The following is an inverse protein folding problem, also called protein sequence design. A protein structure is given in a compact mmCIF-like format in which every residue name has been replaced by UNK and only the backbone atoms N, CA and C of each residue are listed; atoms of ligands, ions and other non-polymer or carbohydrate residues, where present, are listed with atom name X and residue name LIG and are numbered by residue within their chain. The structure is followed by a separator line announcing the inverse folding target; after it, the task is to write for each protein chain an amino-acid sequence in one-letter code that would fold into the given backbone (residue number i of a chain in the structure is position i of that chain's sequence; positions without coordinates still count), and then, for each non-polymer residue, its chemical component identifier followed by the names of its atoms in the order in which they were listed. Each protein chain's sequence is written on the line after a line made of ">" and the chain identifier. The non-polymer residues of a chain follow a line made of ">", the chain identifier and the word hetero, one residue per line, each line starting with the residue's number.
data_IF_191240666649
#
_entry.id   IF_191240666649
#
_cell.length_a   1.000
_cell.length_b   1.000
_cell.length_c   1.000
_cell.angle_alpha   90.00
_cell.angle_beta   90.00
_cell.angle_gamma   90.00
#
_symmetry.space_group_name_H-M   'P 1'
#
loop_
_entity.id
_entity.type
_entity.pdbx_description
1 polymer ?
#
# COMPACT_ATOMS: atom_id res chain seq x y z
N UNK A 1 27.52 -5.95 4.71
CA UNK A 1 26.42 -6.68 4.97
C UNK A 1 26.92 -8.20 4.63
N UNK A 2 25.99 -8.90 5.30
CA UNK A 2 26.78 -10.42 5.78
C UNK A 2 26.24 -11.16 4.13
N UNK A 3 26.19 -12.16 3.71
CA UNK A 3 26.00 -12.71 2.68
C UNK A 3 24.88 -13.61 2.40
N UNK A 4 24.47 -14.02 3.87
CA UNK A 4 22.85 -14.53 4.17
C UNK A 4 21.86 -13.15 3.56
N UNK A 5 22.07 -12.11 4.60
CA UNK A 5 21.39 -10.82 4.28
C UNK A 5 21.11 -10.40 2.14
N UNK A 6 22.79 -10.32 2.00
CA UNK A 6 22.46 -10.53 0.31
C UNK A 6 21.44 -11.47 -0.51
N UNK A 7 21.46 -12.81 -0.36
CA UNK A 7 20.85 -13.51 -0.43
C UNK A 7 19.23 -13.54 -0.21
N UNK A 8 19.13 -12.73 0.77
CA UNK A 8 17.75 -12.31 1.01
C UNK A 8 16.77 -11.53 0.85
N UNK A 9 18.19 -10.38 0.08
CA UNK A 9 17.32 -9.13 -0.55
C UNK A 9 17.09 -9.82 -2.44
N UNK A 10 18.50 -10.57 -2.85
CA UNK A 10 18.01 -10.89 -4.01
C UNK A 10 16.92 -11.79 -4.23
N UNK A 11 16.89 -12.83 -3.07
CA UNK A 11 15.20 -13.37 -2.87
C UNK A 11 13.74 -12.37 -3.27
N UNK A 12 13.83 -11.43 -2.23
CA UNK A 12 12.82 -10.07 -2.03
C UNK A 12 12.88 -9.34 -3.38
N UNK A 13 13.89 -8.97 -4.43
CA UNK A 13 13.98 -8.62 -5.52
C UNK A 13 13.35 -9.32 -6.70
N UNK A 14 13.96 -10.75 -6.51
CA UNK A 14 13.19 -11.63 -7.48
C UNK A 14 11.91 -11.64 -7.50
N UNK A 15 11.42 -12.20 -6.24
CA UNK A 15 10.10 -11.88 -5.86
C UNK A 15 8.86 -10.53 -6.52
N UNK A 16 9.86 -9.45 -6.08
CA UNK A 16 9.36 -8.55 -6.75
C UNK A 16 9.70 -8.28 -8.47
N UNK A 17 10.33 -8.65 -9.00
CA UNK A 17 10.54 -8.70 -10.69
C UNK A 17 9.58 -9.53 -10.90
N UNK A 18 9.25 -10.56 -10.82
CA UNK A 18 7.83 -11.65 -10.94
C UNK A 18 6.53 -11.05 -11.01
N UNK A 19 6.32 -9.94 -9.39
CA UNK A 19 5.25 -9.63 -9.25
C UNK A 19 4.80 -8.45 -10.53
N UNK A 20 6.23 -7.75 -10.87
CA UNK A 20 5.78 -6.96 -11.54
C UNK A 20 5.90 -6.96 -13.13
N UNK A 21 5.98 -8.40 -13.57
CA UNK A 21 5.99 -9.65 -14.58
C UNK A 21 7.45 -8.79 -15.49
N UNK A 22 8.45 -8.52 -15.51
CA UNK A 22 9.24 -8.41 -15.79
C UNK A 22 10.52 -7.50 -15.22
N UNK A 23 12.47 -7.84 -15.61
CA UNK A 23 12.86 -7.02 -14.77
C UNK A 23 12.83 -5.31 -15.35
N UNK A 24 12.49 -4.76 -16.76
CA UNK A 24 12.70 -3.67 -17.03
C UNK A 24 11.59 -3.03 -16.41
N UNK A 25 10.83 -3.38 -16.22
CA UNK A 25 9.06 -3.11 -15.27
C UNK A 25 9.66 -2.54 -14.06
N UNK A 26 10.30 -3.99 -13.19
CA UNK A 26 10.92 -3.50 -11.78
C UNK A 26 11.99 -2.71 -11.68
N UNK A 27 12.95 -2.09 -12.22
CA UNK A 27 13.64 -1.38 -12.70
C UNK A 27 12.81 0.21 -12.71
N UNK A 28 12.13 0.31 -13.67
CA UNK A 28 11.18 1.59 -14.34
C UNK A 28 10.25 1.72 -12.90
N UNK A 29 10.04 0.50 -11.76
CA UNK A 29 9.40 1.24 -10.51
C UNK A 29 10.11 1.35 -9.54
N UNK A 30 11.70 0.82 -9.22
CA UNK A 30 12.15 1.52 -8.18
C UNK A 30 13.11 3.20 -9.00
N UNK A 31 13.59 3.35 -7.47
CA UNK A 31 14.46 4.90 -7.59
C UNK A 31 16.07 4.11 -7.66
N UNK A 32 16.82 4.61 -8.71
CA UNK A 32 17.76 4.39 -9.22
C UNK A 32 18.19 2.87 -9.03
N UNK A 33 17.49 1.76 -9.42
CA UNK A 33 18.19 0.53 -9.55
C UNK A 33 17.50 0.26 -10.87
N UNK A 34 18.92 0.47 -11.69
CA UNK A 34 19.12 -0.11 -13.11
C UNK A 34 18.46 -1.41 -13.17
N UNK A 35 18.21 -1.52 -14.53
CA UNK A 35 17.88 -2.93 -15.05
C UNK A 35 19.47 -4.17 -14.94
N UNK A 36 20.30 -3.23 -15.28
CA UNK A 36 21.64 -4.43 -15.27
C UNK A 36 21.49 -4.75 -13.87
N UNK A 37 21.94 -3.76 -12.97
CA UNK A 37 22.02 -3.61 -11.47
C UNK A 37 21.14 -4.91 -10.76
N UNK A 38 19.49 -5.05 -11.48
CA UNK A 38 18.83 -6.07 -11.08
C UNK A 38 19.73 -7.75 -11.53
N UNK A 39 19.93 -7.16 -12.79
CA UNK A 39 20.44 -8.51 -13.62
C UNK A 39 21.76 -8.95 -12.91
N UNK A 40 22.45 -8.20 -12.37
CA UNK A 40 23.77 -8.65 -11.83
C UNK A 40 23.51 -9.11 -9.99
N UNK A 41 22.36 -8.58 -9.47
CA UNK A 41 21.86 -9.22 -8.24
C UNK A 41 21.66 -10.48 -8.18
N UNK A 42 20.28 -11.03 -9.14
CA UNK A 42 19.91 -12.11 -9.73
C UNK A 42 19.98 -13.55 -10.30
N UNK A 43 21.88 -13.05 -11.03
CA UNK A 43 22.97 -13.97 -11.48
C UNK A 43 24.08 -14.22 -10.61
N UNK A 44 24.33 -13.23 -9.38
CA UNK A 44 24.86 -13.74 -8.26
C UNK A 44 26.43 -12.87 -8.46
N UNK A 45 26.30 -11.89 -9.10
CA UNK A 45 27.45 -10.93 -8.73
C UNK A 45 27.66 -9.91 -8.21
N UNK A 46 27.93 -10.48 -7.18
CA UNK A 46 27.86 -9.15 -5.82
C UNK A 46 28.80 -8.37 -5.31
N UNK A 47 30.05 -8.83 -6.35
CA UNK A 47 30.87 -8.15 -5.90
C UNK A 47 31.47 -6.82 -6.82
N UNK A 48 30.04 -6.61 -7.23
CA UNK A 48 30.86 -5.05 -7.86
C UNK A 48 29.06 -4.34 -7.47
N UNK A 49 28.52 -4.37 -6.35
CA UNK A 49 27.53 -4.33 -5.69
C UNK A 49 27.95 -3.29 -4.92
N UNK A 50 27.97 -2.47 -4.43
CA UNK A 50 27.70 -1.33 -3.30
C UNK A 50 26.86 -2.01 -2.02
N UNK A 51 26.93 -1.67 -0.79
CA UNK A 51 26.16 -2.14 0.13
C UNK A 51 25.37 -0.79 0.07
N UNK A 52 25.53 0.31 0.05
CA UNK A 52 24.09 1.26 -0.13
C UNK A 52 23.58 1.10 -1.28
N UNK A 53 23.45 0.35 -2.43
CA UNK A 53 22.41 -0.43 -3.83
C UNK A 53 21.87 -1.50 -3.38
N UNK A 54 22.79 -2.43 -2.19
CA UNK A 54 21.65 -3.30 -1.33
C UNK A 54 21.08 -2.28 -0.40
N UNK A 55 21.35 -2.02 0.66
CA UNK A 55 20.12 -0.81 1.34
C UNK A 55 19.51 -0.22 0.70
N UNK A 56 19.30 0.16 -0.62
CA UNK A 56 18.39 0.87 -1.41
C UNK A 56 17.63 -0.02 -2.20
N UNK A 57 17.80 -1.49 -1.91
CA UNK A 57 16.95 -2.50 -3.05
C UNK A 57 15.93 -2.87 -1.65
N UNK A 58 16.90 -3.30 -1.02
CA UNK A 58 15.91 -4.09 0.63
C UNK A 58 14.37 -2.83 0.69
N UNK A 59 15.13 -1.12 1.20
CA UNK A 59 14.25 -0.31 1.47
C UNK A 59 13.05 -0.17 0.67
N UNK A 60 13.57 -0.53 -0.60
CA UNK A 60 11.97 -0.35 -1.81
C UNK A 60 11.46 -2.28 -1.82
N UNK A 61 11.96 -2.77 -1.77
CA UNK A 61 11.39 -4.42 -1.95
C UNK A 61 11.13 -5.01 -0.38
N UNK A 62 11.25 -4.36 0.15
CA UNK A 62 11.74 -5.21 1.41
C UNK A 62 9.73 -5.09 2.25
N UNK A 63 9.46 -5.78 3.00
CA UNK A 63 7.88 -6.33 3.22
C UNK A 63 8.22 -6.36 4.96
N UNK A 64 7.50 -5.97 6.15
CA UNK A 64 7.79 -6.11 7.59
C UNK A 64 7.98 -7.96 7.85
N UNK A 65 7.52 -8.69 7.11
CA UNK A 65 7.87 -10.45 7.36
C UNK A 65 9.18 -10.38 7.31
N UNK A 66 10.21 -9.70 6.43
CA UNK A 66 11.65 -9.72 6.33
C UNK A 66 11.94 -8.90 7.64
N UNK A 67 11.59 -8.84 8.63
CA UNK A 67 12.35 -8.15 10.19
C UNK A 67 11.72 -8.92 10.59
N UNK A 68 10.95 -10.26 10.71
CA UNK A 68 10.34 -10.98 11.58
C UNK A 68 9.39 -11.11 12.41
N UNK A 69 8.40 -9.73 11.80
CA UNK A 69 7.40 -9.46 12.48
C UNK A 69 5.98 -10.50 11.27
N UNK A 70 5.29 -11.27 11.99
CA UNK A 70 4.53 -11.48 11.67
C UNK A 70 2.58 -11.10 11.71
N UNK A 71 2.31 -11.10 10.55
CA UNK A 71 0.94 -10.37 10.04
C UNK A 71 0.27 -11.52 10.49
N UNK A 72 -1.28 -10.92 11.35
CA UNK A 72 -1.98 -11.40 11.49
C UNK A 72 -2.96 -11.46 11.04
N UNK A 73 -4.09 -12.31 10.18
CA UNK A 73 -5.66 -11.91 10.16
C UNK A 73 -6.44 -11.25 11.01
N UNK A 74 -6.49 -10.24 11.24
CA UNK A 74 -7.86 -9.59 12.21
C UNK A 74 -8.63 -9.12 11.52
N UNK A 75 -9.84 -9.30 12.34
CA UNK A 75 -10.87 -8.43 11.32
C UNK A 75 -10.76 -7.35 10.30
N UNK A 76 -10.48 -6.70 10.42
CA UNK A 76 -10.24 -5.46 9.97
C UNK A 76 -9.27 -5.55 8.88
N UNK A 77 -8.28 -6.62 8.82
CA UNK A 77 -7.18 -7.06 8.24
C UNK A 77 -8.57 -7.86 7.04
N UNK A 78 -9.35 -8.83 7.31
CA UNK A 78 -10.31 -9.68 6.84
C UNK A 78 -11.26 -8.45 5.74
N UNK A 79 -12.01 -7.76 6.34
CA UNK A 79 -12.94 -6.72 5.79
C UNK A 79 -11.87 -6.12 4.68
N UNK A 80 -10.64 -5.35 5.38
CA UNK A 80 -10.06 -4.89 4.02
C UNK A 80 -9.45 -5.92 2.69
N UNK A 81 -9.16 -7.03 3.15
CA UNK A 81 -8.74 -7.79 2.00
C UNK A 81 -10.33 -8.33 1.28
N UNK A 82 -10.74 -8.56 1.63
CA UNK A 82 -12.43 -9.10 0.89
C UNK A 82 -12.67 -7.57 0.38
N UNK A 83 -12.67 -6.16 0.68
CA UNK A 83 -12.83 -4.98 -0.37
C UNK A 83 -12.25 -5.01 -1.33
N UNK A 84 -10.66 -5.24 -1.21
CA UNK A 84 -9.57 -5.03 -2.26
C UNK A 84 -10.18 -6.18 -3.13
N UNK A 85 -10.48 -7.16 -2.87
CA UNK A 85 -10.86 -8.55 -3.69
C UNK A 85 -12.26 -8.26 -4.56
N UNK A 86 -12.91 -7.39 -3.78
CA UNK A 86 -14.75 -7.53 -4.82
C UNK A 86 -13.96 -6.20 -5.95
N UNK A 87 -13.41 -5.36 -5.26
CA UNK A 87 -13.32 -4.14 -5.54
C UNK A 87 -12.33 -3.99 -6.76
N UNK A 88 -11.49 -5.15 -7.11
CA UNK A 88 -10.90 -5.55 -7.97
C UNK A 88 -11.67 -6.47 -9.21
N UNK A 89 -12.51 -7.55 -8.52
CA UNK A 89 -12.97 -8.52 -9.29
C UNK A 89 -14.19 -7.96 -9.93
N UNK A 90 -14.76 -6.99 -9.68
CA UNK A 90 -16.22 -6.12 -9.91
C UNK A 90 -15.79 -4.47 -10.79
N UNK A 91 -14.46 -4.53 -10.78
CA UNK A 91 -14.12 -3.17 -11.50
C UNK A 91 -14.87 -1.87 -10.47
N UNK A 92 -15.57 -1.99 -9.72
CA UNK A 92 -16.04 -1.08 -8.67
C UNK A 92 -15.08 0.13 -8.27
N UNK A 93 -15.61 1.29 -7.75
CA UNK A 93 -15.14 2.43 -6.68
C UNK A 93 -15.55 2.19 -5.39
N UNK A 94 -14.56 2.23 -4.45
CA UNK A 94 -15.15 2.34 -2.81
C UNK A 94 -14.06 3.15 -2.12
N UNK A 95 -14.65 3.52 -0.93
CA UNK A 95 -13.85 4.14 -0.01
C UNK A 95 -13.49 3.39 1.48
N UNK A 96 -12.51 3.37 1.90
CA UNK A 96 -11.97 2.58 2.83
C UNK A 96 -11.68 3.55 4.37
N UNK A 97 -12.40 3.59 5.21
CA UNK A 97 -11.78 4.28 6.39
C UNK A 97 -11.64 3.70 7.29
N UNK A 98 -10.55 3.74 8.23
CA UNK A 98 -10.13 3.02 8.98
C UNK A 98 -8.71 3.72 10.02
N UNK A 99 -9.27 3.98 11.76
CA UNK A 99 -8.33 4.37 12.34
C UNK A 99 -7.01 4.40 11.76
N UNK A 100 -6.09 5.36 12.65
CA UNK A 100 -4.34 5.19 12.32
C UNK A 100 -4.46 3.92 13.25
N UNK A 101 -3.52 2.77 12.74
CA UNK A 101 -2.99 1.97 13.35
C UNK A 101 -3.78 0.57 12.75
N UNK A 102 -4.79 0.52 12.64
CA UNK A 102 -5.98 -0.01 12.23
C UNK A 102 -5.26 -1.42 11.17
N UNK A 103 -4.61 -1.30 10.51
CA UNK A 103 -3.82 -1.91 10.03
C UNK A 103 -4.13 -2.05 8.34
N UNK A 104 -4.77 -1.66 7.29
CA UNK A 104 -4.77 -0.82 6.43
C UNK A 104 -4.03 -1.13 5.81
N UNK A 105 -2.36 -0.30 5.74
CA UNK A 105 -1.50 -0.80 4.59
C UNK A 105 -1.04 -1.71 4.95
N UNK A 106 -0.88 -2.43 6.12
CA UNK A 106 0.00 -3.77 5.49
C UNK A 106 -0.98 -4.83 5.16
N UNK A 107 -2.38 -4.94 5.26
CA UNK A 107 -3.44 -5.72 3.98
C UNK A 107 -3.13 -5.43 2.80
N UNK A 108 -3.10 -4.32 2.53
CA UNK A 108 -3.03 -3.50 1.11
C UNK A 108 -1.95 -4.04 0.77
N UNK A 109 -0.55 -3.94 1.40
CA UNK A 109 1.01 -4.80 1.01
C UNK A 109 0.89 -6.05 0.62
N UNK A 110 0.03 -6.97 1.65
CA UNK A 110 0.08 -8.73 1.55
C UNK A 110 -0.78 -8.85 -0.08
N UNK A 111 -2.01 -7.81 0.19
CA UNK A 111 -2.61 -8.11 -1.09
C UNK A 111 -2.01 -7.77 -2.46
N UNK A 112 -1.36 -6.37 -2.38
CA UNK A 112 -0.65 -6.71 -3.64
C UNK A 112 1.24 -7.35 -3.80
N UNK A 113 1.43 -7.43 -2.63
CA UNK A 113 2.45 -8.68 -3.39
C UNK A 113 2.07 -9.74 -3.66
N UNK A 114 0.86 -10.55 -3.44
CA UNK A 114 0.37 -11.73 -4.58
C UNK A 114 -0.24 -11.62 -6.04
N UNK A 115 0.62 -10.46 -6.50
CA UNK A 115 0.78 -10.18 -8.17
C UNK A 115 -0.49 -9.97 -8.70
N UNK A 116 -1.60 -9.49 -8.22
CA UNK A 116 -2.65 -9.36 -8.84
C UNK A 116 -3.17 -8.00 -10.00
N UNK A 117 -1.94 -7.79 -10.17
CA UNK A 117 -2.03 -6.51 -11.05
C UNK A 117 -2.35 -4.91 -10.23
N UNK A 118 -2.22 -5.04 -8.65
CA UNK A 118 -2.68 -4.07 -8.20
C UNK A 118 -1.33 -3.09 -8.16
N UNK A 119 -1.97 -1.85 -8.15
CA UNK A 119 -1.17 -0.64 -8.02
C UNK A 119 -1.56 0.54 -7.15
N UNK A 120 -0.35 -0.18 -6.47
CA UNK A 120 -0.25 0.49 -4.49
C UNK A 120 0.27 1.86 -4.74
N UNK A 121 -0.38 2.96 -4.24
CA UNK A 121 0.28 4.27 -4.28
C UNK A 121 0.00 4.75 -2.89
N UNK A 122 0.56 5.24 -1.87
CA UNK A 122 0.88 6.10 -0.78
C UNK A 122 0.75 7.27 -1.21
N UNK A 123 -0.26 8.37 -0.61
CA UNK A 123 -0.42 9.57 -1.29
C UNK A 123 0.09 10.30 -0.13
N UNK A 124 0.91 11.36 -0.70
CA UNK A 124 1.45 12.50 0.03
C UNK A 124 0.82 13.78 -0.34
N UNK A 125 1.05 15.09 0.69
CA UNK A 125 0.49 16.07 0.80
C UNK A 125 1.05 17.34 -0.15
N UNK A 126 2.53 16.76 -0.53
CA UNK A 126 3.43 17.54 -1.54
C UNK A 126 2.94 17.30 -3.18
N UNK A 127 2.32 16.15 -3.13
CA UNK A 127 1.76 15.81 -4.65
C UNK A 127 0.63 16.93 -5.14
N UNK A 128 1.04 17.43 -6.85
CA UNK A 128 0.36 17.35 -7.01
C UNK A 128 -0.31 16.97 -8.71
N UNK A 129 -1.10 17.16 -10.09
CA UNK A 129 -1.57 16.33 -10.54
C UNK A 129 -0.17 15.38 -11.49
N UNK A 130 0.57 15.77 -11.81
CA UNK A 130 1.84 15.70 -12.56
C UNK A 130 2.11 14.36 -11.56
N UNK A 131 2.98 14.62 -10.40
CA UNK A 131 3.17 13.65 -9.38
C UNK A 131 2.69 12.56 -9.06
N UNK A 132 1.21 12.85 -9.06
CA UNK A 132 0.18 11.55 -9.02
C UNK A 132 0.00 10.17 -10.25
N UNK A 133 0.36 11.09 -11.52
CA UNK A 133 0.28 10.04 -12.90
C UNK A 133 1.51 9.72 -12.90
N UNK A 134 2.89 10.61 -12.23
CA UNK A 134 4.41 10.24 -12.86
C UNK A 134 4.30 8.89 -11.72
N UNK A 135 3.66 9.10 -10.73
CA UNK A 135 4.06 7.82 -9.57
C UNK A 135 2.84 6.60 -10.07
N UNK A 136 1.79 6.68 -10.22
CA UNK A 136 1.04 5.64 -10.81
C UNK A 136 1.83 5.22 -12.34
N UNK A 137 2.21 5.49 -12.97
CA UNK A 137 3.44 5.16 -13.98
C UNK A 137 4.57 4.78 -13.80
N UNK A 138 5.72 4.94 -12.66
CA UNK A 138 5.91 4.41 -11.73
C UNK A 138 6.08 2.99 -11.36
N UNK A 139 4.68 3.17 -10.97
CA UNK A 139 4.50 1.81 -10.26
C UNK A 139 3.96 0.78 -11.60
N UNK A 140 3.24 1.28 -12.01
CA UNK A 140 3.25 0.27 -13.38
C UNK A 140 4.27 -0.21 -14.10
N UNK A 141 5.55 0.31 -13.77
CA UNK A 141 6.81 -0.29 -14.35
C UNK A 141 7.22 0.79 -15.47
N UNK A 142 6.00 1.96 -15.86
CA UNK A 142 6.10 2.70 -17.03
C UNK A 142 7.46 3.80 -17.08
N UNK A 143 7.87 4.19 -18.32
CA UNK A 143 8.73 5.33 -18.03
C UNK A 143 8.15 6.37 -18.15
N UNK A 144 8.81 7.65 -17.31
CA UNK A 144 7.66 8.57 -16.95
C UNK A 144 8.72 10.31 -18.13
N UNK A 145 9.91 9.97 -18.22
CA UNK A 145 10.67 11.34 -18.35
C UNK A 145 10.19 11.40 -19.88
N UNK A 146 10.10 12.98 -20.49
CA UNK A 146 9.71 13.52 -21.23
C UNK A 146 8.37 13.30 -21.71
N UNK A 147 7.41 13.39 -21.32
CA UNK A 147 5.65 12.78 -21.07
C UNK A 147 5.05 14.01 -20.62
N UNK A 148 4.12 14.86 -21.36
CA UNK A 148 3.18 15.64 -20.83
C UNK A 148 1.97 14.85 -19.97
N UNK A 149 1.30 15.82 -19.37
CA UNK A 149 0.58 15.50 -18.29
C UNK A 149 -1.09 14.68 -19.45
N UNK A 150 -1.28 14.57 -20.54
CA UNK A 150 -2.06 13.96 -21.36
C UNK A 150 -1.50 12.77 -21.50
N UNK A 151 -0.02 12.66 -21.89
CA UNK A 151 0.31 11.53 -22.71
C UNK A 151 0.60 10.56 -21.27
N UNK A 152 0.92 11.32 -19.90
CA UNK A 152 0.76 10.28 -18.87
C UNK A 152 -0.67 10.04 -18.92
N UNK A 153 -1.93 10.04 -18.57
CA UNK A 153 -3.13 10.06 -18.60
C UNK A 153 -3.40 8.69 -19.73
N UNK A 154 -3.54 9.10 -21.07
CA UNK A 154 -3.58 8.23 -22.06
C UNK A 154 -2.66 6.53 -21.79
N UNK A 155 -1.49 7.20 -21.62
CA UNK A 155 -0.69 5.98 -21.35
C UNK A 155 -0.83 5.13 -19.58
N UNK A 156 -1.86 6.06 -18.82
CA UNK A 156 -2.30 5.02 -17.13
C UNK A 156 -3.50 4.35 -17.98
N UNK A 157 -4.63 4.90 -18.85
CA UNK A 157 -5.68 4.57 -19.19
C UNK A 157 -5.11 3.60 -20.09
N UNK A 158 -4.72 3.54 -21.05
CA UNK A 158 -4.16 2.25 -22.08
C UNK A 158 -3.84 0.76 -21.67
N UNK A 159 -2.59 1.53 -20.56
CA UNK A 159 -2.08 0.35 -20.14
C UNK A 159 -3.13 -0.10 -18.68
N UNK A 160 -3.99 0.64 -17.93
CA UNK A 160 -5.03 -0.66 -17.18
C UNK A 160 -6.09 -1.36 -18.10
N UNK A 161 -6.16 -1.04 -19.34
CA UNK A 161 -7.48 -1.12 -20.28
C UNK A 161 -6.62 -2.30 -20.10
N UNK A 162 -5.50 -2.95 -21.14
CA UNK A 162 -5.12 -4.09 -21.54
C UNK A 162 -4.59 -5.30 -20.21
N UNK A 163 -4.90 -4.66 -18.97
CA UNK A 163 -5.05 -5.91 -17.61
C UNK A 163 -6.05 -6.85 -17.24
N UNK A 164 -5.76 -7.49 -16.98
CA UNK A 164 -7.38 -8.83 -16.16
C UNK A 164 -7.58 -8.19 -15.13
N UNK A 165 -8.36 -7.48 -14.82
CA UNK A 165 -9.45 -6.80 -13.29
C UNK A 165 -7.88 -5.81 -12.59
N UNK A 166 -7.63 -5.18 -13.14
CA UNK A 166 -6.87 -4.02 -12.21
C UNK A 166 -7.33 -3.65 -11.29
N UNK A 167 -6.31 -3.43 -10.10
CA UNK A 167 -6.82 -2.53 -8.99
C UNK A 167 -5.88 -0.95 -8.98
N UNK A 168 -6.50 0.27 -8.35
CA UNK A 168 -5.72 1.25 -8.00
C UNK A 168 -5.85 1.37 -6.67
N UNK A 169 -5.03 1.28 -6.01
CA UNK A 169 -4.94 1.96 -4.45
C UNK A 169 -4.48 2.95 -4.02
N UNK A 170 -5.16 3.89 -3.58
CA UNK A 170 -5.07 4.91 -3.27
C UNK A 170 -4.79 5.26 -1.80
N UNK A 171 -3.77 4.76 -0.89
CA UNK A 171 -3.32 4.41 0.27
C UNK A 171 -3.08 6.12 1.02
N UNK A 172 -3.64 6.41 2.12
CA UNK A 172 -3.38 7.77 2.83
C UNK A 172 -4.22 8.72 1.96
N UNK A 173 -5.09 8.49 1.44
CA UNK A 173 -5.84 9.20 -0.04
C UNK A 173 -6.33 11.10 0.76
N UNK A 174 -6.48 11.08 2.13
CA UNK A 174 -6.97 12.31 3.15
C UNK A 174 -5.60 13.27 2.65
N UNK A 175 -4.34 12.40 2.48
CA UNK A 175 -3.35 13.99 2.34
C UNK A 175 -3.59 14.56 0.80
N UNK A 176 -3.89 14.16 0.26
CA UNK A 176 -4.18 14.57 -1.23
C UNK A 176 -4.65 16.26 -1.53
N UNK A 177 -4.43 16.92 -1.88
CA UNK A 177 -5.28 18.18 -2.32
C UNK A 177 -6.23 18.15 -2.92
N UNK A 178 -7.47 18.96 -2.56
CA UNK A 178 -8.92 19.29 -3.51
C UNK A 178 -8.09 19.18 -5.21
N UNK A 179 -7.20 19.72 -5.76
CA UNK A 179 -7.05 19.66 -7.36
C UNK A 179 -6.80 17.87 -7.51
N UNK A 180 -5.99 17.59 -6.71
CA UNK A 180 -5.48 15.83 -7.20
C UNK A 180 -6.86 15.23 -6.70
N UNK A 181 -7.80 15.54 -5.97
CA UNK A 181 -8.36 14.39 -5.48
C UNK A 181 -10.19 14.66 -6.47
N UNK A 182 -10.29 16.00 -7.13
CA UNK A 182 -10.70 16.24 -8.34
C UNK A 182 -10.56 15.52 -9.42
N UNK A 183 -9.53 15.43 -9.27
CA UNK A 183 -8.37 14.47 -10.57
C UNK A 183 -8.77 13.16 -10.82
N UNK A 184 -9.38 12.33 -9.60
CA UNK A 184 -9.29 11.14 -9.33
C UNK A 184 -10.98 10.70 -10.22
N UNK A 185 -11.83 11.69 -10.22
CA UNK A 185 -13.35 12.21 -10.65
C UNK A 185 -12.71 11.89 -12.45
N UNK A 186 -11.80 12.31 -13.11
CA UNK A 186 -11.04 12.24 -14.79
C UNK A 186 -10.88 11.07 -14.70
N UNK A 187 -9.59 10.13 -13.86
CA UNK A 187 -9.24 8.99 -13.79
C UNK A 187 -10.80 8.08 -13.89
N UNK A 188 -11.24 8.11 -12.85
CA UNK A 188 -12.32 6.88 -12.88
C UNK A 188 -13.05 7.03 -14.20
N UNK A 189 -13.63 8.31 -14.24
CA UNK A 189 -14.38 8.23 -15.47
C UNK A 189 -13.97 7.78 -17.13
N UNK A 190 -12.31 7.59 -17.01
CA UNK A 190 -11.79 6.55 -18.06
C UNK A 190 -11.74 5.24 -18.26
N UNK A 191 -11.85 5.04 -16.44
CA UNK A 191 -11.51 3.52 -16.24
C UNK A 191 -13.02 2.98 -15.84
N UNK A 192 -14.15 3.45 -15.70
CA UNK A 192 -15.27 3.22 -14.82
C UNK A 192 -15.76 1.72 -15.68
N UNK A 193 -15.80 0.43 -15.18
CA UNK A 193 -16.02 -0.83 -15.28
C UNK A 193 -15.02 -1.46 -16.31
N UNK A 194 -13.96 -0.76 -15.53
CA UNK A 194 -12.31 -1.38 -16.96
C UNK A 194 -11.39 -1.92 -15.48
N UNK A 195 -11.26 -1.13 -14.14
CA UNK A 195 -10.49 -0.89 -13.60
C UNK A 195 -11.02 -0.68 -11.64
N UNK A 196 -10.36 -1.39 -11.05
CA UNK A 196 -11.14 -1.41 -9.88
C UNK A 196 -10.45 -0.15 -8.97
N UNK A 197 -10.90 0.82 -8.33
CA UNK A 197 -10.36 2.07 -7.67
C UNK A 197 -10.41 2.08 -5.96
N UNK A 198 -9.86 2.14 -4.88
CA UNK A 198 -9.79 2.16 -3.70
C UNK A 198 -9.69 3.50 -3.17
N UNK A 199 -9.71 4.26 -1.95
CA UNK A 199 -9.85 5.10 -1.69
C UNK A 199 -9.38 4.63 -0.54
N UNK A 200 -7.83 4.58 0.95
CA UNK A 200 -8.08 4.53 1.93
C UNK A 200 -7.28 5.31 2.60
N UNK A 201 -8.30 5.61 3.68
CA UNK A 201 -8.21 7.17 4.51
C UNK A 201 -8.09 7.02 6.05
N UNK A 202 -7.87 7.89 6.66
CA UNK A 202 -8.69 7.77 8.03
C UNK A 202 -9.58 8.68 8.35
N UNK A 203 -10.52 8.80 9.15
CA UNK A 203 -12.04 9.49 9.17
C UNK A 203 -11.97 11.12 8.61
N UNK A 204 -10.93 11.55 8.63
CA UNK A 204 -10.85 12.48 8.24
C UNK A 204 -11.16 13.08 6.51
N UNK A 205 -11.02 11.98 6.04
CA UNK A 205 -11.67 12.12 4.94
C UNK A 205 -12.83 12.28 4.54
N UNK A 206 -13.62 11.00 5.06
CA UNK A 206 -15.26 11.19 5.25
C UNK A 206 -15.54 12.42 5.39
N UNK A 207 -15.11 13.19 6.77
CA UNK A 207 -15.27 14.18 7.32
C UNK A 207 -15.07 15.78 6.39
N UNK A 208 -14.15 15.08 5.52
CA UNK A 208 -13.77 15.93 4.22
C UNK A 208 -14.77 16.25 3.54
N UNK A 209 -15.11 15.28 3.15
CA UNK A 209 -16.26 14.91 1.82
C UNK A 209 -17.52 15.31 2.20
N UNK A 210 -17.91 14.90 3.41
CA UNK A 210 -19.61 15.46 3.89
C UNK A 210 -19.67 17.23 4.19
N UNK A 211 -18.50 17.31 4.82
CA UNK A 211 -18.44 18.77 5.04
C UNK A 211 -18.14 19.61 3.59
N UNK A 212 -17.41 18.62 2.46
CA UNK A 212 -17.75 19.32 1.01
C UNK A 212 -19.06 19.44 0.36
N UNK A 213 -20.18 18.43 0.70
CA UNK A 213 -21.28 18.24 0.32
C UNK A 213 -21.69 19.12 0.80
N UNK A 214 -21.86 19.41 2.24
CA UNK A 214 -23.06 20.46 2.92
C UNK A 214 -22.88 21.61 2.33
N UNK A 215 -21.42 22.06 2.26
CA UNK A 215 -21.19 23.40 1.57
C UNK A 215 -21.54 23.59 0.20
N UNK A 216 -21.79 22.66 -0.36
CA UNK A 216 -22.04 22.67 -2.03
C UNK A 216 -20.60 22.94 -3.08
N UNK A 217 -19.43 22.52 -2.19
CA UNK A 217 -18.35 22.58 -3.32
C UNK A 217 -17.87 21.52 -3.97
N UNK A 218 -17.71 22.55 -5.25
CA UNK A 218 -17.11 21.81 -6.23
C UNK A 218 -16.69 20.30 -6.11
N UNK A 219 -17.02 19.40 -6.91
CA UNK A 219 -16.15 18.03 -7.02
C UNK A 219 -16.60 16.71 -6.25
N UNK A 220 -16.88 17.47 -4.62
CA UNK A 220 -17.56 16.26 -3.70
C UNK A 220 -18.48 15.76 -3.80
N UNK A 221 -19.86 16.47 -4.70
CA UNK A 221 -20.95 15.72 -4.77
C UNK A 221 -20.21 14.38 -5.95
N UNK A 222 -19.81 14.54 -6.64
CA UNK A 222 -18.87 13.93 -7.67
C UNK A 222 -18.44 12.12 -6.98
N UNK A 223 -17.16 12.95 -6.32
CA UNK A 223 -16.53 12.39 -5.62
C UNK A 223 -17.56 11.30 -4.84
N UNK A 224 -18.40 11.67 -3.94
CA UNK A 224 -18.99 11.38 -3.45
C UNK A 224 -20.19 9.58 -4.08
N UNK A 225 -20.53 10.55 -5.01
CA UNK A 225 -21.34 9.21 -5.69
C UNK A 225 -20.60 8.44 -6.27
N UNK A 226 -19.15 8.72 -6.85
CA UNK A 226 -18.14 7.60 -7.52
C UNK A 226 -17.90 6.91 -6.30
N UNK A 227 -17.92 7.28 -5.25
CA UNK A 227 -17.41 5.86 -4.03
C UNK A 227 -18.89 5.40 -3.92
N UNK A 228 -20.08 5.17 -4.33
CA UNK A 228 -21.79 4.63 -4.25
C UNK A 228 -21.97 5.24 -3.03
N UNK A 229 -21.56 6.87 -2.67
CA UNK A 229 -21.75 6.84 -1.87
C UNK A 229 -22.21 6.70 0.14
N UNK A 230 -21.29 5.78 0.15
CA UNK A 230 -20.82 4.95 1.10
C UNK A 230 -19.36 4.69 1.30
N UNK A 231 -18.85 4.58 3.11
CA UNK A 231 -17.69 4.69 3.26
C UNK A 231 -17.93 3.17 3.75
N UNK A 232 -16.60 1.98 3.61
CA UNK A 232 -16.65 0.83 3.89
C UNK A 232 -16.14 1.31 5.40
N UNK A 233 -16.15 0.97 6.82
CA UNK A 233 -15.73 1.52 8.07
C UNK A 233 -15.10 -0.04 8.37
N UNK A 234 -13.52 0.41 8.75
CA UNK A 234 -12.73 -0.66 9.23
C UNK A 234 -13.39 -1.22 10.78
N UNK A 235 -13.30 -2.44 11.16
CA UNK A 235 -13.42 -2.33 12.85
C UNK A 235 -11.95 -2.17 13.45
N UNK A 236 -12.72 -1.24 14.63
CA UNK A 236 -11.50 -1.33 15.64
C UNK A 236 -10.73 -2.90 16.58
N UNK A 237 -9.64 -3.02 16.30
CA UNK A 237 -8.82 -4.63 16.96
C UNK A 237 -9.72 -4.03 17.88
N UNK A 238 -9.76 -5.50 18.44
CA UNK A 238 -10.51 -6.02 20.25
C UNK A 238 -9.52 -6.77 20.53
N UNK A 239 -9.90 -7.19 22.02
CA UNK A 239 -9.05 -8.40 23.00
C UNK A 239 -8.75 -9.14 21.96
N UNK A 240 -9.19 -9.83 21.10
CA UNK A 240 -8.62 -11.15 20.40
C UNK A 240 -8.07 -10.67 19.05
N UNK A 241 -8.28 -9.75 18.64
CA UNK A 241 -6.96 -9.76 17.38
C UNK A 241 -5.53 -8.96 17.88
N UNK A 242 -5.77 -8.36 19.31
CA UNK A 242 -4.32 -7.82 19.87
C UNK A 242 -3.96 -9.04 20.17
N UNK A 243 -4.55 -10.13 21.18
CA UNK A 243 -3.83 -11.72 21.81
C UNK A 243 -3.81 -12.00 20.91
N UNK A 244 -4.25 -12.38 19.31
CA UNK A 244 -3.55 -13.23 18.22
C UNK A 244 -2.13 -12.10 17.86
N UNK A 245 -2.14 -11.16 17.58
CA UNK A 245 -1.00 -10.53 17.36
C UNK A 245 -0.15 -10.98 17.85
N UNK A 246 0.04 -10.66 19.32
CA UNK A 246 0.87 -10.74 20.29
C UNK A 246 1.85 -12.46 20.62
N UNK A 247 0.60 -12.79 20.33
CA UNK A 247 1.06 -14.64 20.31
C UNK A 247 1.74 -14.93 19.57
N UNK A 248 1.07 -14.70 17.83
CA UNK A 248 1.78 -14.62 17.17
C UNK A 248 3.09 -14.23 16.85
N UNK A 249 3.40 -13.34 17.75
CA UNK A 249 4.68 -12.13 17.74
C UNK A 249 5.78 -12.55 18.74
N UNK A 250 5.12 -13.94 19.57
CA UNK A 250 6.53 -14.37 20.75
C UNK A 250 5.88 -14.50 21.78
N UNK A 251 4.83 -13.05 22.62
CA UNK A 251 4.05 -12.36 23.39
C UNK A 251 3.07 -13.79 24.11
N UNK A 252 3.22 -14.92 25.11
CA UNK A 252 2.34 -15.89 25.34
C UNK A 252 1.88 -15.64 26.78
N UNK A 253 2.50 -14.53 27.36
CA UNK A 253 2.07 -14.43 28.71
C UNK A 253 0.83 -13.62 28.91
N UNK A 254 -0.22 -14.04 29.55
CA UNK A 254 -1.06 -13.80 29.75
C UNK A 254 -1.71 -12.16 30.23
N UNK A 255 -0.65 -12.25 31.30
CA UNK A 255 -1.03 -10.94 31.87
C UNK A 255 -0.24 -9.85 30.96
N UNK A 256 0.79 -10.10 30.40
CA UNK A 256 1.58 -8.92 29.92
C UNK A 256 0.41 -9.10 28.34
N UNK A 257 -0.10 -9.80 27.80
CA UNK A 257 -1.34 -9.50 26.60
C UNK A 257 -2.26 -8.96 27.19
N UNK A 258 -2.96 -9.24 28.25
CA UNK A 258 -3.52 -8.06 28.91
C UNK A 258 -3.43 -6.63 29.21
N UNK A 259 -2.42 -6.48 29.34
CA UNK A 259 -1.68 -5.23 30.18
C UNK A 259 -1.62 -4.53 28.15
N UNK A 260 -1.33 -4.85 27.22
CA UNK A 260 -1.08 -4.36 26.10
C UNK A 260 -2.78 -4.34 25.50
N UNK A 261 -3.53 -5.35 25.77
CA UNK A 261 -5.16 -5.06 25.02
C UNK A 261 -5.24 -3.65 25.90
N UNK A 262 -5.00 -3.19 27.27
CA UNK A 262 -5.82 -2.68 28.26
C UNK A 262 -4.87 -1.12 27.38
N UNK A 263 -3.78 -1.10 27.21
CA UNK A 263 -2.65 0.01 26.54
C UNK A 263 -2.53 0.30 25.64
N UNK A 264 -3.54 -0.29 23.98
CA UNK A 264 -2.85 -0.45 22.85
C UNK A 264 -4.29 0.65 22.08
N UNK A 265 -5.33 1.17 22.68
CA UNK A 265 -6.29 1.86 22.62
C UNK A 265 -6.72 1.96 20.62
N UNK A 266 -6.92 0.58 20.17
CA UNK A 266 -7.30 0.12 19.02
C UNK A 266 -6.08 0.54 18.00
N UNK A 267 -4.75 0.82 18.42
CA UNK A 267 -3.88 0.41 17.91
C UNK A 267 -2.69 -0.04 17.57
N UNK A 268 -2.34 -1.14 16.57
CA UNK A 268 -1.43 -2.34 16.25
C UNK A 268 -0.30 -1.89 16.19
N UNK A 269 0.04 -0.02 15.83
CA UNK A 269 1.56 0.13 15.95
C UNK A 269 1.92 0.22 17.78
N UNK A 270 1.21 0.37 18.39
CA UNK A 270 1.18 0.63 19.82
C UNK A 270 1.27 -1.02 20.32
N UNK A 271 0.83 -1.99 19.68
CA UNK A 271 1.07 -3.17 19.98
C UNK A 271 2.63 -3.86 19.47
N UNK A 272 2.67 -3.27 18.12
CA UNK A 272 4.38 -3.97 17.86
C UNK A 272 4.83 -3.34 18.95
N UNK A 273 4.24 -1.98 19.21
CA UNK A 273 5.74 -1.51 19.99
C UNK A 273 5.86 -2.09 21.70
N UNK A 274 4.91 -2.23 22.18
CA UNK A 274 4.57 -3.05 23.11
C UNK A 274 5.18 -4.76 23.40
N UNK A 275 5.30 -5.46 22.18
CA UNK A 275 6.04 -6.64 21.97
C UNK A 275 7.17 -6.34 21.66
N UNK A 276 7.80 -5.54 21.08
CA UNK A 276 9.41 -5.16 20.63
C UNK A 276 9.73 -4.61 22.14
N UNK A 277 9.24 -3.76 23.16
CA UNK A 277 9.72 -3.53 24.67
C UNK A 277 9.90 -4.75 25.17
N UNK A 278 8.75 -5.65 25.24
CA UNK A 278 9.13 -6.70 26.19
C UNK A 278 9.87 -7.96 25.84
N UNK A 279 10.12 -8.34 24.70
CA UNK A 279 11.12 -9.24 23.92
C UNK A 279 12.48 -9.01 23.87
N UNK A 280 12.59 -7.23 24.09
CA UNK A 280 14.31 -6.55 24.24
C UNK A 280 14.69 -6.15 25.81
N UNK A 281 13.40 -5.72 26.08
CA UNK A 281 13.54 -5.11 27.69
C UNK A 281 13.82 -6.33 28.40
N UNK A 282 12.90 -7.52 27.87
CA UNK A 282 13.89 -8.55 29.20
C UNK A 282 14.94 -9.18 28.92
N UNK A 283 15.73 -8.87 27.68
CA UNK A 283 17.02 -9.45 27.45
C UNK A 283 18.59 -8.33 28.50
N UNK A 284 17.85 -8.08 29.67
CA UNK A 284 19.13 -7.60 30.99
C UNK A 284 19.32 -8.84 31.23
#
# INVERSE_FOLDING_TARGET
>A
MTTEQKQQIAAQLSAYCAQKGSQNKAANSLNGVSSATISKVRSGQWETISDDMWRSIAAQTGNAEANGWQVVKTRAYDVMTFTLASVQADSLTAAVIGGAGSGKTEAIKNYTAAGRNVYHLVCSEYWNRRTFMAKLLQNMGATVAGTTVSDMMDNIVDTLKRKDSPLIVLDEADKLSDQVLYFFISLYNQLEDQCGIILTATSNLKARIEKGLRLNRKGYAEIYSRIGRKFVELPLPNSEDVAAVCVANGVNDTKAVNKIVDECDGDLRRVKRSVWAMLKGGAQ
#
